data_IF_078065353748
#
_entry.id   IF_078065353748
#
_cell.length_a   1.000
_cell.length_b   1.000
_cell.length_c   1.000
_cell.angle_alpha   90.00
_cell.angle_beta   90.00
_cell.angle_gamma   90.00
#
_symmetry.space_group_name_H-M   'P 1'
#
loop_
_entity.id
_entity.type
_entity.pdbx_description
1 polymer ?
#
# COMPACT_ATOMS: atom_id res chain seq x y z
N UNK A 1 14.92 19.25 18.15
CA UNK A 1 15.81 19.08 16.94
C UNK A 1 16.25 20.82 16.65
N UNK A 2 17.60 21.11 16.73
CA UNK A 2 17.95 22.01 16.28
C UNK A 2 17.76 22.74 14.33
N UNK A 3 17.66 23.65 13.77
CA UNK A 3 17.76 23.45 12.48
C UNK A 3 19.21 24.06 11.61
N UNK A 4 20.28 23.96 12.42
CA UNK A 4 21.28 22.94 12.02
C UNK A 4 21.33 21.53 11.96
N UNK A 5 20.77 21.09 12.79
CA UNK A 5 20.66 19.46 12.88
C UNK A 5 19.88 18.86 11.44
N UNK A 6 19.23 19.64 11.40
CA UNK A 6 18.01 19.09 9.85
C UNK A 6 19.17 19.42 8.87
N UNK A 7 19.87 20.34 8.82
CA UNK A 7 20.68 21.27 7.67
C UNK A 7 21.40 19.68 7.60
N UNK A 8 22.20 19.34 8.42
CA UNK A 8 23.40 18.54 8.35
C UNK A 8 22.70 16.91 8.13
N UNK A 9 21.96 16.86 8.47
CA UNK A 9 21.22 15.44 8.12
C UNK A 9 20.72 15.46 6.87
N UNK A 10 20.34 16.12 6.18
CA UNK A 10 20.03 16.69 4.63
C UNK A 10 20.95 16.35 3.92
N UNK A 11 22.23 16.90 4.12
CA UNK A 11 23.21 17.28 3.95
C UNK A 11 24.20 15.83 3.90
N UNK A 12 23.57 14.74 4.78
CA UNK A 12 24.34 13.65 4.59
C UNK A 12 23.33 12.66 3.49
N UNK A 13 22.22 12.40 3.83
CA UNK A 13 21.11 11.96 2.78
C UNK A 13 21.50 12.38 1.53
N UNK A 14 21.57 13.33 1.47
CA UNK A 14 21.90 13.60 -0.07
C UNK A 14 23.16 13.03 -0.74
N UNK A 15 24.43 13.46 -0.16
CA UNK A 15 25.84 13.02 -0.42
C UNK A 15 25.45 11.41 -0.94
N UNK A 16 24.18 10.82 -0.13
CA UNK A 16 24.40 9.55 -0.29
C UNK A 16 23.52 9.03 -1.43
N UNK A 17 22.18 9.71 -1.87
CA UNK A 17 21.19 9.78 -2.68
C UNK A 17 21.99 10.13 -3.80
N UNK A 18 23.26 10.94 -4.01
CA UNK A 18 24.31 11.44 -5.10
C UNK A 18 25.01 10.71 -5.77
N UNK A 19 26.05 9.70 -4.74
CA UNK A 19 26.48 8.68 -4.77
C UNK A 19 25.76 7.58 -5.64
N UNK A 20 24.34 7.80 -5.44
CA UNK A 20 23.88 6.56 -6.04
C UNK A 20 23.41 7.08 -7.38
N UNK A 21 22.87 7.87 -7.69
CA UNK A 21 22.83 8.81 -8.70
C UNK A 21 23.85 8.65 -9.86
N UNK A 22 25.04 8.78 -9.57
CA UNK A 22 26.30 9.22 -10.06
C UNK A 22 26.39 7.11 -10.41
N UNK A 23 26.10 6.73 -9.63
CA UNK A 23 26.73 5.01 -10.31
C UNK A 23 25.70 4.37 -11.46
N UNK A 24 24.11 5.13 -10.98
CA UNK A 24 22.88 4.91 -12.30
C UNK A 24 23.65 5.53 -13.61
N UNK A 25 23.82 6.42 -13.31
CA UNK A 25 24.11 7.22 -14.90
C UNK A 25 25.37 6.29 -14.97
N UNK A 26 26.31 5.58 -14.67
CA UNK A 26 27.47 5.34 -15.02
C UNK A 26 27.36 3.88 -15.91
N UNK A 27 26.02 3.30 -15.46
CA UNK A 27 25.83 1.80 -15.93
C UNK A 27 26.11 0.43 -14.84
N UNK A 28 26.77 1.33 -13.77
CA UNK A 28 27.07 -0.12 -12.65
C UNK A 28 25.92 -0.80 -12.33
N UNK A 29 25.70 -2.16 -12.35
CA UNK A 29 24.77 -3.28 -12.34
C UNK A 29 23.53 -2.64 -10.92
N UNK A 30 21.89 -3.56 -11.37
CA UNK A 30 21.53 -2.66 -10.09
C UNK A 30 21.59 -3.42 -8.81
N UNK A 31 22.57 -3.89 -8.75
CA UNK A 31 22.88 -4.49 -6.81
C UNK A 31 23.97 -4.00 -6.49
N UNK A 32 24.46 -3.04 -7.32
CA UNK A 32 25.56 -2.13 -6.22
C UNK A 32 24.59 -0.73 -6.08
N UNK A 33 23.07 -0.11 -6.78
CA UNK A 33 22.58 0.57 -6.29
C UNK A 33 22.11 0.10 -5.23
N UNK A 34 21.28 -1.29 -5.11
CA UNK A 34 20.57 -1.79 -3.66
C UNK A 34 21.00 -1.84 -2.84
N UNK A 35 22.65 -1.90 -2.85
CA UNK A 35 24.04 -1.95 -1.93
C UNK A 35 24.32 -0.60 -1.21
N UNK A 36 24.11 0.39 -1.87
CA UNK A 36 23.63 1.90 -2.03
C UNK A 36 22.91 2.26 -0.76
N UNK A 37 21.49 1.98 -1.41
CA UNK A 37 20.30 2.16 -1.05
C UNK A 37 20.20 1.31 0.38
N UNK A 38 20.59 0.14 0.84
CA UNK A 38 20.73 -0.63 1.89
C UNK A 38 21.34 -0.26 3.38
N UNK A 39 22.21 1.45 3.07
CA UNK A 39 23.10 1.70 3.91
C UNK A 39 21.79 3.08 4.24
N UNK A 40 21.78 3.52 4.03
CA UNK A 40 20.29 4.20 4.26
C UNK A 40 19.07 3.72 4.92
N UNK A 41 18.92 3.99 6.57
CA UNK A 41 18.29 3.54 7.24
C UNK A 41 16.83 3.94 6.77
N UNK A 42 15.67 2.98 6.66
CA UNK A 42 14.47 3.83 6.53
C UNK A 42 13.85 4.41 7.89
N UNK A 43 14.05 4.60 8.78
CA UNK A 43 13.82 5.80 9.61
C UNK A 43 14.46 6.63 9.43
N UNK A 44 15.70 6.80 9.30
CA UNK A 44 16.49 8.03 8.42
C UNK A 44 15.66 9.10 7.73
N UNK A 45 15.17 8.03 6.23
CA UNK A 45 14.93 8.68 5.54
C UNK A 45 13.33 9.09 5.54
N UNK A 46 12.64 8.50 6.34
CA UNK A 46 11.16 8.30 7.03
C UNK A 46 11.16 10.26 7.88
N UNK A 47 12.60 10.10 8.50
CA UNK A 47 12.94 11.51 9.77
C UNK A 47 13.28 12.70 8.67
N UNK A 48 13.47 12.58 7.72
CA UNK A 48 14.08 13.70 7.00
C UNK A 48 12.70 14.11 5.95
N UNK A 49 11.90 13.40 5.22
CA UNK A 49 10.81 14.04 4.77
C UNK A 49 9.07 14.06 5.46
N UNK A 50 9.31 13.32 6.48
CA UNK A 50 7.94 13.23 7.22
C UNK A 50 8.25 14.48 8.59
N UNK A 51 7.35 15.05 8.90
CA UNK A 51 7.14 15.35 10.18
C UNK A 51 6.88 14.74 11.46
N UNK A 52 6.38 13.52 10.90
CA UNK A 52 5.37 12.69 11.89
C UNK A 52 5.72 11.09 11.20
N UNK A 53 5.29 10.23 11.53
CA UNK A 53 5.19 8.98 11.13
C UNK A 53 3.98 9.17 10.43
N UNK A 54 3.87 8.36 8.92
CA UNK A 54 2.91 8.66 7.86
C UNK A 54 1.62 7.56 8.39
N UNK A 55 2.04 6.84 9.17
CA UNK A 55 1.15 5.87 9.64
C UNK A 55 0.37 6.19 10.94
N UNK A 56 0.65 7.20 11.70
CA UNK A 56 -0.13 8.27 12.69
C UNK A 56 -0.87 9.68 11.99
N UNK A 57 -0.27 10.02 10.51
CA UNK A 57 -0.84 11.05 9.85
C UNK A 57 -1.89 11.01 9.31
N UNK A 58 -1.78 9.64 8.33
CA UNK A 58 -2.50 9.12 7.30
C UNK A 58 -3.48 8.08 8.11
N UNK A 59 -3.64 8.19 9.54
CA UNK A 59 -4.83 7.42 9.80
C UNK A 59 -5.98 8.14 10.48
N UNK A 60 -6.98 7.50 9.27
CA UNK A 60 -8.41 7.56 9.55
C UNK A 60 -8.86 7.09 10.84
N UNK A 61 -9.63 7.89 11.65
CA UNK A 61 -10.28 6.78 13.12
C UNK A 61 -11.50 7.54 13.00
N UNK A 62 -12.64 6.58 13.86
CA UNK A 62 -13.80 6.60 13.64
C UNK A 62 -14.82 8.06 13.92
N UNK A 63 -13.66 8.92 14.30
CA UNK A 63 -14.23 10.56 14.40
C UNK A 63 -13.56 10.72 13.18
N UNK A 64 -13.52 10.73 12.24
CA UNK A 64 -12.30 11.57 11.32
C UNK A 64 -13.43 12.00 10.09
N UNK A 65 -13.90 13.25 10.00
CA UNK A 65 -15.07 13.57 9.08
C UNK A 65 -14.12 13.73 7.67
N UNK A 66 -14.36 13.14 7.07
CA UNK A 66 -13.84 12.77 5.13
C UNK A 66 -14.28 13.82 4.70
N UNK A 67 -15.53 15.24 5.07
CA UNK A 67 -15.49 16.28 4.53
C UNK A 67 -14.21 17.27 4.82
N UNK A 68 -14.05 17.55 6.05
CA UNK A 68 -13.07 18.20 6.26
C UNK A 68 -11.65 18.18 5.84
N UNK A 69 -11.49 17.25 4.95
CA UNK A 69 -9.67 16.49 4.70
C UNK A 69 -9.56 17.33 3.38
N UNK A 70 -9.01 18.07 3.13
CA UNK A 70 -8.36 18.70 1.85
C UNK A 70 -7.65 17.80 1.21
N UNK A 71 -8.38 17.19 -0.12
CA UNK A 71 -7.97 15.83 -0.85
C UNK A 71 -6.53 16.75 -1.88
N UNK A 72 -6.19 17.79 -1.56
CA UNK A 72 -4.80 18.50 -2.16
C UNK A 72 -3.99 18.43 -1.09
N UNK A 73 -3.95 18.67 0.12
CA UNK A 73 -2.86 18.49 1.12
C UNK A 73 -1.92 17.39 1.18
N UNK A 74 -0.65 17.65 1.44
CA UNK A 74 0.30 16.34 1.97
C UNK A 74 0.64 16.34 3.63
N UNK A 75 -0.41 16.65 4.54
CA UNK A 75 -0.21 15.98 5.73
C UNK A 75 1.33 15.66 5.89
N UNK A 76 2.17 16.58 6.53
CA UNK A 76 3.34 15.97 7.70
C UNK A 76 4.40 15.99 6.50
N UNK A 77 3.79 16.01 5.17
CA UNK A 77 5.36 15.47 4.20
C UNK A 77 5.71 17.12 3.79
N UNK A 78 7.34 17.27 4.17
CA UNK A 78 8.18 18.93 4.18
C UNK A 78 9.32 18.67 2.97
N UNK A 79 8.78 18.32 1.59
CA UNK A 79 9.43 17.68 0.96
C UNK A 79 8.89 18.23 -0.68
N UNK A 80 9.30 18.72 -1.48
CA UNK A 80 8.78 18.61 -2.89
C UNK A 80 8.80 17.78 -3.46
N UNK A 81 8.36 17.57 -4.84
CA UNK A 81 7.93 16.26 -5.80
C UNK A 81 9.16 15.11 -6.19
N UNK A 82 10.71 15.85 -6.19
CA UNK A 82 11.81 15.48 -6.28
C UNK A 82 12.14 14.45 -5.21
N UNK A 83 12.20 14.92 -3.89
CA UNK A 83 11.82 14.25 -2.31
C UNK A 83 10.61 13.06 -2.82
N UNK A 84 9.85 13.40 -2.84
CA UNK A 84 8.70 12.49 -2.95
C UNK A 84 8.88 11.03 -3.77
N UNK A 85 9.50 11.32 -5.23
CA UNK A 85 9.67 10.49 -6.19
C UNK A 85 10.96 9.65 -5.58
N UNK A 86 12.25 10.13 -4.65
CA UNK A 86 13.61 9.65 -4.47
C UNK A 86 12.74 8.66 -3.53
N UNK A 87 12.33 9.10 -2.34
CA UNK A 87 11.41 8.22 -1.11
C UNK A 87 10.66 7.20 -1.56
N UNK A 88 10.04 7.22 -2.52
CA UNK A 88 9.20 6.47 -3.25
C UNK A 88 10.12 5.06 -4.20
N UNK A 89 11.11 5.74 -4.75
CA UNK A 89 12.22 4.73 -5.44
C UNK A 89 13.08 4.19 -4.14
N UNK A 90 12.83 4.18 -2.60
CA UNK A 90 13.92 3.85 -1.82
C UNK A 90 12.96 2.78 -1.16
N UNK A 91 11.56 3.55 -1.27
CA UNK A 91 10.65 2.81 0.08
C UNK A 91 10.11 1.44 -1.09
N UNK A 92 10.30 1.66 -2.10
CA UNK A 92 9.54 0.48 -3.44
C UNK A 92 10.55 -0.73 -3.37
N UNK A 93 12.05 0.03 -3.05
CA UNK A 93 12.64 -1.47 -3.10
C UNK A 93 12.91 -2.15 -1.38
N UNK A 94 12.65 -1.36 -0.38
CA UNK A 94 12.43 -1.92 0.99
C UNK A 94 11.10 -2.70 0.92
N UNK A 95 10.32 -2.71 0.22
CA UNK A 95 8.72 -3.29 0.15
C UNK A 95 9.32 -4.67 -0.59
N UNK A 96 10.02 -4.08 -1.90
CA UNK A 96 10.46 -5.51 -2.14
C UNK A 96 11.32 -7.00 -1.58
N UNK A 97 11.98 -6.21 -1.02
CA UNK A 97 12.99 -7.03 -0.02
C UNK A 97 11.78 -7.63 1.25
N UNK A 98 10.90 -6.80 1.47
CA UNK A 98 10.60 -7.68 2.78
C UNK A 98 9.62 -8.63 1.97
N UNK A 99 8.55 -8.23 0.68
CA UNK A 99 7.99 -8.92 0.07
C UNK A 99 8.85 -10.55 -0.34
N UNK A 100 9.66 -10.54 -0.46
CA UNK A 100 10.59 -11.36 -1.28
C UNK A 100 10.82 -12.80 0.31
N UNK A 101 11.36 -11.56 1.09
CA UNK A 101 11.41 -12.30 2.85
C UNK A 101 10.18 -13.25 3.24
N UNK A 102 8.70 -12.46 3.08
CA UNK A 102 7.67 -13.07 3.37
C UNK A 102 7.28 -14.38 2.53
N UNK A 103 7.58 -13.87 1.25
CA UNK A 103 7.35 -15.02 0.36
C UNK A 103 8.08 -16.32 0.47
N UNK A 104 9.43 -16.37 1.32
CA UNK A 104 10.40 -17.28 1.66
C UNK A 104 9.94 -17.87 2.63
N UNK A 105 9.47 -17.24 3.95
CA UNK A 105 8.81 -17.82 5.21
C UNK A 105 7.63 -17.95 4.77
N UNK A 106 6.68 -17.98 3.99
CA UNK A 106 5.20 -18.47 3.23
C UNK A 106 6.08 -20.01 3.24
N UNK A 107 6.94 -20.28 2.14
CA UNK A 107 6.90 -21.05 1.44
C UNK A 107 7.49 -22.57 2.64
N UNK A 108 8.09 -22.10 3.93
CA UNK A 108 8.34 -22.52 5.16
C UNK A 108 7.45 -22.76 6.16
N UNK A 109 5.87 -22.47 5.43
CA UNK A 109 4.76 -22.45 6.33
C UNK A 109 4.72 -21.84 7.42
N UNK A 110 5.09 -20.21 7.14
CA UNK A 110 4.59 -19.28 7.77
C UNK A 110 3.09 -18.91 7.41
N UNK A 111 2.05 -18.27 7.71
CA UNK A 111 0.83 -18.29 7.98
C UNK A 111 1.23 -16.33 6.85
N UNK A 112 1.60 -15.77 7.79
CA UNK A 112 1.73 -14.38 7.33
C UNK A 112 1.54 -13.84 5.62
N UNK A 113 0.33 -13.12 5.68
CA UNK A 113 0.02 -12.63 4.24
C UNK A 113 -0.34 -11.50 4.25
N UNK A 114 -0.22 -10.64 3.03
CA UNK A 114 -1.18 -9.77 3.24
C UNK A 114 -2.11 -8.68 2.30
N UNK A 115 -2.59 -8.35 2.45
CA UNK A 115 -4.01 -7.77 1.78
C UNK A 115 -4.18 -6.41 2.12
N UNK A 116 -3.71 -5.73 0.58
CA UNK A 116 -4.05 -4.50 0.13
C UNK A 116 -5.20 -4.21 -0.57
N UNK A 117 -6.04 -3.04 -0.01
CA UNK A 117 -7.23 -2.94 -0.68
C UNK A 117 -7.34 -1.02 -1.37
N UNK A 118 -7.15 -1.03 -2.31
CA UNK A 118 -7.47 -0.05 -2.73
C UNK A 118 -8.65 0.64 -3.50
N UNK A 119 -9.31 1.47 -2.41
CA UNK A 119 -10.60 1.64 -2.89
C UNK A 119 -10.81 3.44 -2.62
N UNK A 120 -10.92 3.75 -3.90
CA UNK A 120 -11.43 5.35 -3.99
C UNK A 120 -12.44 5.42 -5.52
N UNK A 121 -12.73 6.31 -5.88
CA UNK A 121 -13.35 6.82 -7.35
C UNK A 121 -12.19 7.02 -8.34
N UNK A 122 -13.19 6.74 -9.34
CA UNK A 122 -12.33 6.34 -10.92
C UNK A 122 -11.62 7.61 -10.80
N UNK A 123 -10.73 7.89 -10.87
CA UNK A 123 -9.71 8.66 -11.21
C UNK A 123 -9.19 9.14 -10.13
N UNK A 124 -8.96 8.32 -9.09
CA UNK A 124 -8.66 8.59 -7.50
C UNK A 124 -6.80 8.18 -7.57
N UNK A 125 -6.26 7.49 -8.41
CA UNK A 125 -4.75 7.32 -8.20
C UNK A 125 -4.52 6.43 -7.98
N UNK A 126 -5.41 5.09 -8.32
CA UNK A 126 -5.41 3.52 -7.44
C UNK A 126 -4.81 2.74 -8.58
N UNK A 127 -4.62 3.25 -9.61
CA UNK A 127 -3.86 2.22 -10.64
C UNK A 127 -2.14 3.05 -10.87
N UNK A 128 -2.17 4.72 -10.35
CA UNK A 128 -0.88 5.45 -10.21
C UNK A 128 -0.24 4.48 -9.27
N UNK A 129 -0.96 4.63 -7.29
CA UNK A 129 -0.16 3.81 -6.75
C UNK A 129 0.02 1.88 -6.95
N UNK A 130 -0.48 0.99 -7.66
CA UNK A 130 0.26 0.32 -7.94
C UNK A 130 1.12 0.15 -8.90
N UNK A 131 1.58 1.47 -9.94
CA UNK A 131 2.36 1.09 -11.02
C UNK A 131 3.58 1.66 -9.62
N UNK A 132 3.84 2.64 -9.22
CA UNK A 132 4.86 3.23 -8.57
C UNK A 132 4.95 2.74 -7.12
N UNK A 133 4.17 2.19 -6.83
CA UNK A 133 4.55 1.55 -5.13
C UNK A 133 5.23 0.23 -5.44
N UNK A 134 4.21 -0.95 -6.17
CA UNK A 134 4.47 -1.94 -5.81
C UNK A 134 5.22 -2.57 -7.60
N UNK A 135 5.60 -2.05 -8.48
CA UNK A 135 6.48 -1.96 -9.46
C UNK A 135 7.81 -2.87 -9.27
N UNK A 136 8.45 -2.83 -8.31
CA UNK A 136 9.35 -3.25 -7.90
C UNK A 136 9.25 -4.79 -7.40
N UNK A 137 7.80 -5.13 -7.16
CA UNK A 137 7.92 -6.38 -6.32
C UNK A 137 8.46 -7.47 -7.38
N UNK A 138 8.66 -8.77 -6.92
CA UNK A 138 8.82 -9.50 -7.46
C UNK A 138 7.57 -10.37 -7.75
N UNK A 139 7.29 -10.76 -9.23
CA UNK A 139 5.87 -11.32 -9.12
C UNK A 139 5.61 -12.68 -8.69
N UNK A 140 6.11 -13.18 -8.03
CA UNK A 140 6.57 -14.47 -7.53
C UNK A 140 5.87 -13.88 -6.08
N UNK A 141 4.49 -14.14 -5.68
CA UNK A 141 4.25 -14.03 -4.04
C UNK A 141 3.62 -12.35 -4.22
N UNK A 142 3.40 -12.07 -5.59
CA UNK A 142 2.13 -10.96 -5.80
C UNK A 142 1.08 -11.84 -6.65
N UNK A 143 0.00 -10.90 -6.49
CA UNK A 143 -1.13 -10.80 -6.71
C UNK A 143 -1.78 -9.65 -6.95
N UNK A 144 -2.34 -9.40 -8.15
CA UNK A 144 -3.39 -8.23 -8.38
C UNK A 144 -4.34 -8.28 -9.12
N UNK A 145 -5.79 -7.97 -8.45
CA UNK A 145 -7.30 -8.29 -8.90
C UNK A 145 -8.12 -6.84 -8.82
N UNK A 146 -8.57 -6.43 -10.30
CA UNK A 146 -9.41 -5.78 -10.35
C UNK A 146 -10.79 -5.99 -10.26
N UNK A 147 -11.47 -5.61 -9.27
CA UNK A 147 -13.09 -6.24 -9.31
C UNK A 147 -13.94 -4.96 -9.81
N UNK A 148 -14.30 -5.38 -10.87
CA UNK A 148 -15.74 -4.62 -11.59
C UNK A 148 -17.04 -5.44 -11.12
N UNK A 149 -17.65 -5.03 -11.96
CA UNK A 149 -19.45 -5.88 -11.61
C UNK A 149 -19.35 -6.88 -11.87
N UNK A 150 -20.19 -7.71 -10.93
CA UNK A 150 -20.34 -9.13 -11.01
C UNK A 150 -20.17 -9.97 -12.53
N UNK A 151 -19.63 -10.91 -13.01
CA UNK A 151 -19.68 -11.40 -14.38
C UNK A 151 -19.73 -13.04 -14.03
N UNK A 152 -20.92 -13.67 -15.07
CA UNK A 152 -21.19 -15.11 -15.09
C UNK A 152 -21.49 -15.81 -13.98
N UNK A 153 -20.18 -16.84 -13.76
CA UNK A 153 -20.81 -17.65 -11.98
C UNK A 153 -20.16 -16.89 -11.12
N UNK A 154 -20.05 -15.63 -11.19
CA UNK A 154 -20.05 -14.76 -9.47
C UNK A 154 -21.74 -14.18 -9.70
N UNK A 155 -22.37 -13.93 -10.27
CA UNK A 155 -23.44 -13.61 -9.62
C UNK A 155 -24.44 -14.77 -9.05
N UNK A 156 -23.91 -15.86 -9.06
CA UNK A 156 -24.61 -16.96 -8.84
C UNK A 156 -24.21 -17.27 -7.33
N UNK A 157 -23.49 -16.88 -6.91
CA UNK A 157 -22.79 -16.70 -5.53
C UNK A 157 -23.06 -15.87 -4.64
N UNK A 158 -22.87 -15.69 -3.60
CA UNK A 158 -22.10 -14.72 -2.51
C UNK A 158 -21.34 -13.60 -2.87
N UNK A 159 -21.85 -12.74 -2.21
CA UNK A 159 -20.65 -10.95 -2.89
C UNK A 159 -19.42 -12.04 -2.31
N UNK A 160 -19.14 -12.57 -1.16
CA UNK A 160 -17.76 -12.64 -1.00
C UNK A 160 -17.12 -13.62 -1.17
N UNK A 161 -17.71 -14.38 -2.09
CA UNK A 161 -16.78 -15.73 -2.82
C UNK A 161 -16.03 -15.16 -3.38
N UNK A 162 -16.48 -14.23 -4.35
CA UNK A 162 -15.32 -13.48 -5.90
C UNK A 162 -13.85 -13.12 -4.78
N UNK A 163 -13.98 -12.55 -4.06
CA UNK A 163 -13.49 -12.00 -2.95
C UNK A 163 -12.47 -13.04 -2.31
N UNK A 164 -13.34 -14.45 -2.05
CA UNK A 164 -12.45 -15.07 -1.06
C UNK A 164 -11.64 -15.72 -2.50
N UNK A 165 -11.84 -16.04 -3.40
CA UNK A 165 -10.65 -16.85 -4.53
C UNK A 165 -9.44 -15.75 -4.63
N UNK A 166 -9.69 -14.50 -4.51
CA UNK A 166 -8.56 -13.88 -4.97
C UNK A 166 -7.56 -13.03 -3.24
N UNK A 167 -8.09 -13.96 -2.50
CA UNK A 167 -7.36 -13.54 -1.51
C UNK A 167 -6.07 -14.33 -1.45
N UNK A 168 -4.51 -13.50 -0.76
CA UNK A 168 -3.36 -13.91 -0.27
C UNK A 168 -3.26 -15.32 -0.06
N UNK A 169 -2.11 -16.17 -1.31
CA UNK A 169 -1.82 -17.57 -0.38
C UNK A 169 -0.71 -17.10 1.43
N UNK A 170 -0.35 -17.63 2.10
CA UNK A 170 0.41 -17.66 2.67
C UNK A 170 2.05 -17.14 1.90
N UNK A 171 2.47 -16.23 2.84
CA UNK A 171 3.45 -15.56 2.13
C UNK A 171 3.38 -14.56 0.98
N UNK A 172 2.07 -14.37 0.39
CA UNK A 172 1.98 -13.88 -0.62
C UNK A 172 1.14 -12.10 -0.17
N UNK A 173 1.69 -11.62 -1.07
CA UNK A 173 0.60 -9.83 -1.12
C UNK A 173 -0.32 -10.47 -2.16
N UNK A 174 -1.73 -9.73 -1.78
CA UNK A 174 -2.63 -9.31 -2.94
C UNK A 174 -3.02 -7.87 -3.27
N UNK A 175 -2.86 -7.56 -4.13
CA UNK A 175 -3.44 -5.76 -3.90
C UNK A 175 -4.64 -5.94 -5.09
N UNK A 176 -6.14 -5.85 -4.20
CA UNK A 176 -7.13 -5.14 -4.64
C UNK A 176 -7.55 -3.92 -5.26
N UNK A 177 -7.82 -3.64 -6.41
CA UNK A 177 -8.50 -2.57 -7.27
C UNK A 177 -9.93 -2.78 -6.92
N UNK A 178 -10.46 -1.64 -6.09
CA UNK A 178 -11.65 -2.08 -5.43
C UNK A 178 -12.30 -3.36 -4.80
N UNK A 179 -12.92 -3.67 -3.64
CA UNK A 179 -13.31 -4.70 -3.41
C UNK A 179 -14.67 -5.28 -2.84
N UNK A 180 -14.74 -5.90 -1.48
CA UNK A 180 -15.74 -6.32 -1.08
C UNK A 180 -17.02 -5.07 -0.62
N UNK A 181 -16.20 -4.01 -0.76
CA UNK A 181 -16.89 -2.62 -0.40
C UNK A 181 -17.74 -1.85 -1.37
N UNK A 182 -17.41 -2.17 -2.27
CA UNK A 182 -18.40 -2.25 -3.94
C UNK A 182 -20.50 -2.91 -3.61
N UNK A 183 -19.92 -3.68 -2.44
CA UNK A 183 -21.57 -4.25 -2.57
C UNK A 183 -21.88 -3.77 -1.61
N UNK A 184 -21.72 -2.81 -1.01
CA UNK A 184 -21.88 -1.63 -0.31
C UNK A 184 -22.25 -0.06 -0.91
N UNK A 185 -20.97 0.22 -1.69
CA UNK A 185 -21.02 1.45 -2.15
C UNK A 185 -22.00 1.40 -3.36
N UNK A 186 -22.25 0.75 -4.07
CA UNK A 186 -22.58 0.50 -5.49
C UNK A 186 -24.64 0.56 -4.88
N UNK A 187 -24.95 -0.57 -4.34
CA UNK A 187 -26.20 -0.19 -3.63
C UNK A 187 -26.51 0.79 -3.45
N UNK A 188 -25.70 1.17 -1.88
CA UNK A 188 -26.29 2.68 -1.42
C UNK A 188 -26.25 3.47 -3.07
N UNK A 189 -25.48 4.03 -3.30
CA UNK A 189 -25.51 4.89 -4.31
C UNK A 189 -26.61 4.61 -5.43
N UNK A 190 -26.89 3.42 -6.10
CA UNK A 190 -28.22 3.43 -7.36
C UNK A 190 -28.87 2.71 -6.44
N UNK A 191 -29.17 2.27 -5.72
CA UNK A 191 -30.70 1.91 -4.79
C UNK A 191 -30.95 0.47 -5.15
N UNK A 192 -30.02 -0.57 -5.72
CA UNK A 192 -30.03 -1.55 -6.41
C UNK A 192 -30.71 -2.47 -5.56
N UNK A 193 -30.37 -2.12 -3.97
CA UNK A 193 -30.49 -3.28 -3.10
C UNK A 193 -31.89 -2.86 -2.07
N UNK A 194 -32.71 -3.19 -0.70
CA UNK A 194 -33.29 -2.86 -0.16
C UNK A 194 -31.87 -2.10 1.51
N UNK A 195 -32.44 -0.87 2.26
CA UNK A 195 -31.08 -0.21 2.95
C UNK A 195 -31.08 -1.45 3.76
N UNK A 196 -31.72 -2.44 4.41
CA UNK A 196 -31.04 -3.61 5.14
C UNK A 196 -30.46 -4.30 4.81
N UNK A 197 -30.32 -4.71 3.57
CA UNK A 197 -29.03 -5.32 2.68
C UNK A 197 -27.60 -5.11 2.95
N UNK A 198 -27.75 -3.67 2.29
CA UNK A 198 -26.62 -3.48 2.49
C UNK A 198 -25.79 -2.90 3.80
N UNK A 199 -26.64 -2.24 4.67
CA UNK A 199 -26.24 -2.26 5.96
C UNK A 199 -26.15 -3.32 6.46
N UNK A 200 -26.82 -4.40 6.59
CA UNK A 200 -26.41 -6.33 7.18
C UNK A 200 -24.70 -6.47 6.48
N UNK A 201 -24.28 -6.12 5.48
CA UNK A 201 -23.04 -6.10 4.97
C UNK A 201 -21.93 -5.91 5.67
N UNK A 202 -21.89 -4.53 6.42
CA UNK A 202 -20.75 -4.05 7.03
C UNK A 202 -20.79 -4.94 8.49
N UNK A 203 -21.82 -5.37 9.11
CA UNK A 203 -21.86 -6.33 9.94
C UNK A 203 -20.80 -7.78 9.68
N UNK A 204 -21.02 -8.46 8.15
CA UNK A 204 -20.78 -9.31 7.49
C UNK A 204 -18.92 -9.24 7.29
N UNK A 205 -18.85 -7.94 6.71
CA UNK A 205 -17.62 -7.83 6.07
C UNK A 205 -16.62 -7.51 7.41
N UNK A 206 -16.96 -6.52 8.55
CA UNK A 206 -16.15 -7.15 9.64
C UNK A 206 -15.80 -8.19 10.04
N UNK A 207 -16.91 -9.02 10.06
CA UNK A 207 -16.49 -10.86 10.95
C UNK A 207 -15.67 -11.23 9.50
N UNK A 208 -15.86 -11.09 8.42
CA UNK A 208 -14.88 -11.93 7.36
C UNK A 208 -13.54 -11.36 6.95
N UNK A 209 -13.23 -9.81 7.69
CA UNK A 209 -11.85 -9.46 7.94
C UNK A 209 -11.75 -9.39 8.91
N UNK A 210 -11.98 -9.65 10.21
CA UNK A 210 -11.99 -10.15 11.42
C UNK A 210 -11.49 -11.65 11.64
N UNK A 211 -12.10 -12.28 10.46
CA UNK A 211 -11.58 -13.98 10.21
C UNK A 211 -10.14 -13.92 9.59
N UNK A 212 -9.82 -13.04 8.65
CA UNK A 212 -8.71 -12.97 8.20
C UNK A 212 -7.76 -12.43 8.59
N UNK A 213 -7.52 -11.61 9.56
CA UNK A 213 -6.78 -11.26 10.62
C UNK A 213 -6.25 -12.80 11.59
N UNK A 214 -7.50 -13.03 12.10
CA UNK A 214 -6.98 -14.43 13.09
C UNK A 214 -6.13 -15.31 12.16
N UNK A 215 -6.64 -15.61 10.70
CA UNK A 215 -6.19 -16.36 9.90
C UNK A 215 -4.66 -15.75 10.17
N UNK A 216 -3.96 -14.87 10.31
CA UNK A 216 -2.48 -14.59 9.79
C UNK A 216 -2.34 -13.66 8.45
N UNK A 217 -3.84 -12.98 8.29
CA UNK A 217 -3.64 -11.92 7.23
C UNK A 217 -3.62 -10.73 7.50
N UNK A 218 -3.12 -9.76 7.27
CA UNK A 218 -2.69 -8.40 7.60
C UNK A 218 -2.98 -7.41 6.68
#
# INVERSE_FOLDING_TARGET
MSDKDKDTKMSSIAKTLNKVEDRLEKGKNCSSVAEGLANVKASELLSSVWTLPPGQLLRFHHDTRVAEIDGDSTPGFDGNKDDAERFIAISSSEIARYQRLMYANGVKGSRRRLLIILQGMDASGKGGIVRHVFSQGDPMGMHYHGFGAPKGEEKDHDYLWRIKRELPQNGWISIFDRSQYEDIVMPRIYKTYPEEVWQARYDEINRFESQLVADGCS
#
